data_IF_408982801617
#
_entry.id   IF_408982801617
#
_cell.length_a   1.000
_cell.length_b   1.000
_cell.length_c   1.000
_cell.angle_alpha   90.00
_cell.angle_beta   90.00
_cell.angle_gamma   90.00
#
_symmetry.space_group_name_H-M   'P 1'
#
loop_
_entity.id
_entity.type
_entity.pdbx_description
1 polymer ?
#
# COMPACT_ATOMS: atom_id res chain seq x y z
N UNK A 1 -49.60 -14.00 6.20
CA UNK A 1 -49.61 -13.95 4.26
C UNK A 1 -48.54 -12.70 4.21
N UNK A 2 -47.19 -13.20 4.25
CA UNK A 2 -46.54 -13.81 2.97
C UNK A 2 -45.69 -12.43 2.21
N UNK A 3 -44.63 -12.41 2.96
CA UNK A 3 -43.38 -12.34 1.72
C UNK A 3 -43.28 -10.97 0.52
N UNK A 4 -42.30 -10.31 0.20
CA UNK A 4 -40.96 -10.95 -0.16
C UNK A 4 -40.13 -10.04 0.03
N UNK A 5 -38.61 -11.06 0.34
CA UNK A 5 -37.72 -9.52 0.70
C UNK A 5 -37.11 -9.81 -1.28
N UNK A 6 -36.84 -8.44 -1.71
CA UNK A 6 -35.96 -8.76 -2.95
C UNK A 6 -34.53 -8.54 -2.64
N UNK A 7 -33.71 -9.30 -3.25
CA UNK A 7 -32.03 -9.51 -3.02
C UNK A 7 -31.42 -8.93 -3.31
N UNK A 8 -30.74 -8.40 -2.30
CA UNK A 8 -29.18 -8.14 -2.71
C UNK A 8 -28.46 -8.85 -3.15
N UNK A 9 -28.55 -8.82 -4.81
CA UNK A 9 -27.33 -9.85 -4.92
C UNK A 9 -26.32 -9.30 -5.21
N UNK A 10 -25.45 -10.62 -4.93
CA UNK A 10 -23.76 -11.07 -5.40
C UNK A 10 -22.88 -9.59 -6.36
N UNK A 11 -23.77 -9.08 -7.43
CA UNK A 11 -22.86 -8.07 -7.76
C UNK A 11 -22.16 -7.13 -7.17
N UNK A 12 -22.98 -6.69 -6.33
CA UNK A 12 -22.07 -4.95 -5.43
C UNK A 12 -20.94 -5.09 -5.22
N UNK A 13 -20.52 -6.88 -4.62
CA UNK A 13 -19.13 -7.22 -3.15
C UNK A 13 -17.84 -7.36 -4.47
N UNK A 14 -18.28 -7.71 -5.83
CA UNK A 14 -17.40 -8.16 -6.60
C UNK A 14 -16.48 -7.01 -7.51
N UNK A 15 -17.57 -5.41 -7.52
CA UNK A 15 -16.62 -4.37 -8.08
C UNK A 15 -16.35 -3.37 -6.86
N UNK A 16 -16.37 -3.79 -5.99
CA UNK A 16 -15.50 -3.00 -4.41
C UNK A 16 -14.02 -4.16 -4.55
N UNK A 17 -14.25 -5.36 -4.63
CA UNK A 17 -13.15 -6.49 -4.37
C UNK A 17 -11.90 -6.32 -5.34
N UNK A 18 -13.06 -6.13 -7.02
CA UNK A 18 -11.89 -5.71 -7.89
C UNK A 18 -11.11 -4.73 -7.57
N UNK A 19 -11.26 -2.99 -7.09
CA UNK A 19 -11.49 -1.98 -7.13
C UNK A 19 -9.85 -2.04 -5.95
N UNK A 20 -10.54 -2.82 -4.66
CA UNK A 20 -9.72 -3.05 -3.67
C UNK A 20 -8.45 -4.36 -3.73
N UNK A 21 -8.36 -5.01 -5.19
CA UNK A 21 -7.24 -5.56 -5.55
C UNK A 21 -6.33 -4.63 -6.59
N UNK A 22 -6.81 -4.18 -6.94
CA UNK A 22 -5.90 -3.31 -7.47
C UNK A 22 -4.46 -2.73 -7.66
N UNK A 23 -3.47 -2.97 -7.75
CA UNK A 23 -2.01 -2.88 -7.45
C UNK A 23 -1.49 -1.88 -8.03
N UNK A 24 -1.64 -0.61 -6.92
CA UNK A 24 -0.56 0.40 -7.16
C UNK A 24 1.10 0.44 -6.77
N UNK A 25 1.44 1.47 -7.39
CA UNK A 25 2.88 2.07 -6.52
C UNK A 25 2.87 3.21 -5.88
N UNK A 26 3.35 2.66 -3.79
CA UNK A 26 3.41 3.70 -3.56
C UNK A 26 4.57 3.97 -2.83
N UNK A 27 5.30 4.85 -2.04
CA UNK A 27 6.42 5.31 -1.49
C UNK A 27 6.31 4.68 -0.20
N UNK A 28 7.07 3.80 -0.05
CA UNK A 28 7.24 3.22 1.89
C UNK A 28 8.17 3.80 2.11
N UNK A 29 8.09 4.65 3.74
CA UNK A 29 9.14 5.27 4.50
C UNK A 29 8.96 4.35 5.17
N UNK A 30 10.40 3.93 6.32
CA UNK A 30 10.54 2.96 6.80
C UNK A 30 11.60 3.70 8.28
N UNK A 31 10.93 4.51 9.38
CA UNK A 31 11.32 5.18 10.04
C UNK A 31 12.26 4.56 10.98
N UNK A 32 13.31 5.40 11.70
CA UNK A 32 14.51 4.95 12.12
C UNK A 32 14.04 4.15 13.98
N UNK A 33 13.21 4.22 14.12
CA UNK A 33 12.50 3.28 15.36
C UNK A 33 12.23 2.30 14.89
N UNK A 34 12.54 1.38 13.11
CA UNK A 34 12.17 0.34 12.88
C UNK A 34 10.77 -0.31 13.22
N UNK A 35 10.62 0.14 13.93
CA UNK A 35 8.61 -0.30 14.72
C UNK A 35 7.38 0.33 13.88
N UNK A 36 7.84 1.08 12.68
CA UNK A 36 6.36 1.29 12.41
C UNK A 36 7.41 1.76 10.91
N UNK A 37 5.73 1.56 9.53
CA UNK A 37 5.95 2.57 8.29
C UNK A 37 5.33 2.69 7.75
N UNK A 38 5.03 3.55 6.62
CA UNK A 38 4.21 4.39 6.27
C UNK A 38 4.00 4.22 4.59
N UNK A 39 2.89 4.15 4.33
CA UNK A 39 2.53 4.25 2.68
C UNK A 39 1.90 5.25 2.23
N UNK A 40 2.86 6.52 1.29
CA UNK A 40 2.08 7.37 1.20
C UNK A 40 2.61 7.81 -0.79
N UNK A 41 1.91 8.91 -1.43
CA UNK A 41 1.79 9.00 -2.26
C UNK A 41 1.67 7.96 -3.50
N UNK A 42 0.34 7.84 -3.59
CA UNK A 42 -0.02 6.35 -4.78
C UNK A 42 -0.13 6.66 -5.61
N UNK A 43 0.58 6.02 -6.58
CA UNK A 43 0.86 6.38 -8.21
C UNK A 43 0.48 5.08 -8.91
N UNK A 44 -0.09 5.35 -10.12
CA UNK A 44 -0.11 4.85 -11.01
C UNK A 44 0.84 3.57 -12.16
N UNK A 45 2.08 4.64 -12.03
CA UNK A 45 3.27 3.94 -12.68
C UNK A 45 4.25 4.39 -11.55
N UNK A 46 5.16 3.80 -12.19
CA UNK A 46 6.75 3.17 -11.11
C UNK A 46 7.18 4.57 -11.40
N UNK A 47 7.55 5.04 -12.81
CA UNK A 47 7.87 6.71 -12.99
C UNK A 47 7.77 7.79 -12.18
N UNK A 48 6.60 7.94 -11.55
CA UNK A 48 5.63 8.77 -11.07
C UNK A 48 5.97 8.54 -9.66
N UNK A 49 6.21 7.02 -8.81
CA UNK A 49 5.96 6.75 -7.71
C UNK A 49 7.48 7.20 -7.40
N UNK A 50 8.49 6.87 -8.43
CA UNK A 50 10.14 7.28 -8.14
C UNK A 50 10.11 9.26 -7.81
N UNK A 51 9.69 9.36 -8.56
CA UNK A 51 9.90 11.23 -8.53
C UNK A 51 9.43 11.31 -7.29
N UNK A 52 8.10 10.54 -6.74
CA UNK A 52 7.51 10.50 -5.21
C UNK A 52 8.79 10.37 -4.28
N UNK A 53 9.35 9.59 -4.34
CA UNK A 53 10.45 8.77 -3.36
C UNK A 53 11.00 10.07 -3.62
N UNK A 54 11.43 10.22 -4.90
CA UNK A 54 12.76 11.01 -4.83
C UNK A 54 12.87 12.79 -3.83
N UNK A 55 11.44 13.02 -3.85
CA UNK A 55 10.82 14.33 -3.28
C UNK A 55 11.03 14.07 -2.02
N UNK A 56 10.50 12.82 -1.40
CA UNK A 56 9.82 12.68 -0.29
C UNK A 56 11.12 12.18 0.96
N UNK A 57 12.57 11.40 -0.30
CA UNK A 57 13.67 11.83 0.13
C UNK A 57 14.45 13.43 0.34
N UNK A 58 14.22 13.80 -0.37
CA UNK A 58 14.74 15.57 -0.41
C UNK A 58 14.46 16.07 0.63
N UNK A 59 13.35 15.94 0.85
CA UNK A 59 12.06 16.65 2.20
C UNK A 59 12.91 16.18 2.88
N UNK A 60 12.95 15.05 3.79
CA UNK A 60 13.37 14.22 5.05
C UNK A 60 14.40 14.23 5.23
N UNK A 61 15.73 14.85 4.19
CA UNK A 61 16.71 15.00 3.91
C UNK A 61 17.76 15.65 5.09
N UNK A 62 17.02 16.70 5.19
CA UNK A 62 17.47 17.81 6.42
C UNK A 62 16.87 17.58 7.73
N UNK A 63 15.89 16.69 7.80
CA UNK A 63 14.63 16.73 9.49
C UNK A 63 16.11 15.64 10.09
N UNK A 64 15.80 15.83 11.62
CA UNK A 64 16.16 14.68 12.62
C UNK A 64 15.73 13.47 12.63
N UNK A 65 14.92 13.20 11.99
CA UNK A 65 14.05 12.22 11.43
C UNK A 65 14.02 11.55 9.98
N UNK A 66 15.02 10.92 9.87
CA UNK A 66 15.07 10.54 8.38
C UNK A 66 14.73 9.39 8.11
N UNK A 67 13.28 8.61 7.54
CA UNK A 67 12.90 7.75 6.90
C UNK A 67 13.66 7.34 5.95
N UNK A 68 14.31 5.75 5.84
CA UNK A 68 14.67 4.92 4.44
C UNK A 68 13.67 5.33 3.54
N UNK A 69 13.37 5.58 2.44
CA UNK A 69 12.63 5.48 1.76
C UNK A 69 12.58 4.43 0.61
N UNK A 70 11.50 3.84 -0.06
CA UNK A 70 11.80 3.06 -1.38
C UNK A 70 10.60 3.38 -2.02
N UNK A 71 10.38 2.80 -2.86
CA UNK A 71 9.06 2.69 -3.76
C UNK A 71 8.22 1.04 -4.00
N UNK A 72 7.10 0.33 -3.73
CA UNK A 72 6.64 -0.89 -3.22
C UNK A 72 5.51 -1.01 -4.18
N UNK A 73 5.30 -2.18 -4.55
CA UNK A 73 3.74 -2.46 -5.11
C UNK A 73 3.24 -2.96 -3.94
N UNK A 74 1.30 -2.44 -3.61
CA UNK A 74 0.85 -2.53 -2.58
C UNK A 74 -0.41 -2.57 -3.32
N UNK A 75 -1.94 -3.13 -2.74
CA UNK A 75 -2.90 -3.43 -3.22
C UNK A 75 -3.37 -2.00 -2.42
N UNK A 76 -4.51 -1.54 -3.41
CA UNK A 76 -5.35 -0.50 -3.06
C UNK A 76 -6.29 -0.95 -0.74
N UNK A 77 -6.47 -2.00 -1.26
CA UNK A 77 -6.65 -2.84 0.06
C UNK A 77 -5.65 -2.18 1.18
N UNK A 78 -4.65 -3.04 1.05
CA UNK A 78 -3.64 -2.99 2.06
C UNK A 78 -3.33 -1.44 2.29
N UNK A 79 -3.29 -0.54 1.47
CA UNK A 79 -3.25 0.88 1.78
C UNK A 79 -3.93 1.81 2.47
N UNK A 80 -5.42 1.13 2.19
CA UNK A 80 -6.35 1.41 2.76
C UNK A 80 -6.48 1.13 4.72
N UNK A 81 -6.02 -0.02 4.40
CA UNK A 81 -6.02 -0.72 6.08
C UNK A 81 -4.68 -0.18 6.61
N UNK A 82 -3.82 0.22 5.71
CA UNK A 82 -2.29 0.53 6.00
C UNK A 82 -2.90 2.72 7.02
N UNK A 83 -3.53 3.36 6.06
CA UNK A 83 -4.04 4.18 6.36
C UNK A 83 -4.72 4.71 7.75
N UNK A 84 -5.55 3.66 7.93
CA UNK A 84 -6.35 3.08 9.15
C UNK A 84 -5.43 2.47 10.07
N UNK A 85 -3.97 2.08 10.11
CA UNK A 85 -3.67 1.53 11.44
C UNK A 85 -2.17 1.84 11.26
N UNK A 86 -1.47 1.95 12.10
CA UNK A 86 -0.32 3.32 11.88
C UNK A 86 1.14 1.64 12.40
N UNK A 87 0.42 0.98 13.11
CA UNK A 87 1.14 0.19 14.16
C UNK A 87 1.49 -1.24 13.58
N UNK A 88 1.68 -1.00 12.04
CA UNK A 88 1.79 -2.55 11.72
C UNK A 88 2.86 -3.24 12.14
N UNK A 89 2.71 -4.66 11.99
CA UNK A 89 4.03 -5.61 12.41
C UNK A 89 4.49 -6.68 11.92
N UNK A 90 3.77 -7.00 10.31
CA UNK A 90 3.92 -8.00 9.64
C UNK A 90 5.58 -7.57 9.07
N UNK A 91 6.45 -8.78 9.35
CA UNK A 91 7.60 -8.86 8.92
C UNK A 91 7.70 -8.35 7.12
N UNK A 92 6.92 -8.95 6.74
CA UNK A 92 7.38 -8.72 4.72
C UNK A 92 6.46 -7.70 4.40
N UNK A 93 5.68 -6.70 5.29
CA UNK A 93 5.06 -5.84 4.81
C UNK A 93 5.31 -4.93 3.46
N UNK A 94 4.77 -5.60 2.19
CA UNK A 94 4.93 -4.55 1.07
C UNK A 94 6.76 -4.18 0.74
N UNK A 95 7.60 -4.95 1.51
CA UNK A 95 9.32 -4.68 0.81
C UNK A 95 9.41 -4.85 0.06
N UNK A 96 10.67 -4.07 -1.01
CA UNK A 96 10.38 -3.44 -2.29
C UNK A 96 10.33 -5.02 -3.12
N UNK A 97 9.59 -4.86 -4.18
CA UNK A 97 9.42 -5.71 -5.16
C UNK A 97 10.57 -6.18 -5.57
N UNK A 98 11.49 -6.54 -5.23
CA UNK A 98 12.82 -6.87 -5.76
C UNK A 98 12.70 -8.16 -4.98
N UNK A 99 11.84 -8.53 -4.26
CA UNK A 99 11.93 -9.97 -3.00
C UNK A 99 11.15 -11.14 -3.66
N UNK A 100 10.46 -10.35 -4.88
CA UNK A 100 9.43 -11.79 -5.48
C UNK A 100 9.18 -12.09 -6.40
N UNK A 101 10.93 -12.33 -6.55
CA UNK A 101 10.85 -14.14 -8.16
C UNK A 101 10.02 -15.00 -7.55
N UNK A 102 9.02 -15.66 -8.47
CA UNK A 102 8.45 -16.78 -8.05
C UNK A 102 9.47 -17.63 -7.89
N UNK A 103 8.95 -18.85 -6.71
CA UNK A 103 9.80 -19.83 -6.37
C UNK A 103 9.35 -20.53 -7.79
N UNK A 104 10.72 -21.18 -8.24
CA UNK A 104 9.88 -22.38 -9.41
C UNK A 104 9.94 -23.64 -8.10
N UNK A 105 8.50 -24.75 -8.47
CA UNK A 105 8.29 -25.36 -7.94
C UNK A 105 8.97 -26.75 -7.81
#
# INVERSE_FOLDING_TARGET
MGGLWVGVGWFGLARRRVADNTVVFAVRRDWPDWRTHEFVAPRLTLAEAERAAQAEHAYWRRGPARPTVSVVRISANDLRIHRNRRDCKAPDCAVGASDRAPRPS
#
